data_IF_124847642149
#
_entry.id   IF_124847642149
#
_cell.length_a   1.000
_cell.length_b   1.000
_cell.length_c   1.000
_cell.angle_alpha   90.00
_cell.angle_beta   90.00
_cell.angle_gamma   90.00
#
_symmetry.space_group_name_H-M   'P 1'
#
loop_
_entity.id
_entity.type
_entity.pdbx_description
1 polymer ?
#
# COMPACT_ATOMS: atom_id res chain seq x y z
N UNK A 1 24.38 -3.39 -10.78
CA UNK A 1 24.26 -3.30 -9.78
C UNK A 1 24.06 -1.57 -9.05
N UNK A 2 22.62 -1.63 -8.86
CA UNK A 2 22.52 -0.04 -8.82
C UNK A 2 22.39 -0.10 -6.87
N UNK A 3 22.81 0.88 -6.53
CA UNK A 3 23.44 1.06 -5.27
C UNK A 3 22.50 1.66 -4.12
N UNK A 4 21.79 0.77 -3.55
CA UNK A 4 20.73 1.17 -2.12
C UNK A 4 20.72 2.07 -1.41
N UNK A 5 21.95 2.46 -1.48
CA UNK A 5 22.96 3.82 -0.75
C UNK A 5 22.32 4.95 -0.21
N UNK A 6 21.64 5.25 -1.31
CA UNK A 6 21.09 6.89 -1.43
C UNK A 6 19.86 7.27 -1.29
N UNK A 7 19.23 6.06 -1.18
CA UNK A 7 17.81 5.92 -0.63
C UNK A 7 17.41 5.89 1.44
N UNK A 8 18.56 5.59 1.75
CA UNK A 8 18.51 5.83 3.08
C UNK A 8 19.09 6.86 3.92
N UNK A 9 19.88 7.84 2.94
CA UNK A 9 20.25 9.28 3.51
C UNK A 9 19.00 9.98 3.38
N UNK A 10 18.41 10.47 1.95
CA UNK A 10 17.04 11.27 2.07
C UNK A 10 15.99 10.78 2.83
N UNK A 11 15.83 9.59 3.30
CA UNK A 11 14.85 9.24 4.58
C UNK A 11 15.42 9.65 5.90
N UNK A 12 16.13 9.71 6.49
CA UNK A 12 16.57 10.07 7.55
C UNK A 12 16.59 11.76 7.76
N UNK A 13 17.10 12.46 6.27
CA UNK A 13 17.94 14.11 6.35
C UNK A 13 16.11 14.56 6.23
N UNK A 14 15.22 13.97 5.56
CA UNK A 14 13.27 14.85 5.50
C UNK A 14 12.50 14.08 6.59
N UNK A 15 13.31 13.26 7.54
CA UNK A 15 12.41 12.76 8.65
C UNK A 15 11.06 11.85 8.61
N UNK A 16 11.37 11.69 7.17
CA UNK A 16 10.35 10.88 6.49
C UNK A 16 9.68 9.65 7.08
N UNK A 17 8.69 9.69 7.49
CA UNK A 17 8.22 8.16 8.73
C UNK A 17 8.67 7.23 7.20
N UNK A 18 8.81 5.94 7.82
CA UNK A 18 9.10 4.97 6.82
C UNK A 18 7.99 4.32 6.68
N UNK A 19 7.88 3.55 5.31
CA UNK A 19 6.52 3.48 4.53
C UNK A 19 5.65 2.21 5.64
N UNK A 20 6.44 1.44 6.68
CA UNK A 20 5.71 1.22 7.28
C UNK A 20 5.33 1.64 8.75
N UNK A 21 5.97 3.09 8.83
CA UNK A 21 5.22 4.23 9.87
C UNK A 21 3.82 4.82 9.43
N UNK A 22 3.99 5.38 8.25
CA UNK A 22 3.25 5.83 7.41
C UNK A 22 2.08 4.75 7.18
N UNK A 23 2.12 3.83 7.01
CA UNK A 23 1.15 2.39 6.64
C UNK A 23 0.21 1.85 8.39
N UNK A 24 1.05 1.94 8.98
CA UNK A 24 0.80 1.98 10.40
C UNK A 24 -0.48 3.19 11.31
N UNK A 25 -0.06 4.25 10.66
CA UNK A 25 -0.56 5.39 11.03
C UNK A 25 -1.83 5.64 10.19
N UNK A 26 -1.94 5.32 8.93
CA UNK A 26 -2.81 5.22 7.59
C UNK A 26 -3.73 4.35 8.21
N UNK A 27 -3.79 3.43 8.58
CA UNK A 27 -4.26 2.41 8.75
C UNK A 27 -4.99 2.32 9.99
N UNK A 28 -4.21 3.19 11.35
CA UNK A 28 -5.19 3.12 12.06
C UNK A 28 -6.49 4.02 12.43
N UNK A 29 -6.04 5.22 11.25
CA UNK A 29 -7.02 6.52 11.03
C UNK A 29 -8.15 5.97 10.48
N UNK A 30 -7.96 5.10 9.30
CA UNK A 30 -8.97 3.84 8.65
C UNK A 30 -10.29 3.34 9.94
N UNK A 31 -9.33 2.56 10.65
CA UNK A 31 -10.18 2.24 11.68
C UNK A 31 -10.73 2.94 12.71
N UNK A 32 -10.36 3.78 13.14
CA UNK A 32 -10.91 4.82 13.79
C UNK A 32 -12.14 5.62 13.18
N UNK A 33 -12.49 5.96 12.15
CA UNK A 33 -13.12 6.19 11.42
C UNK A 33 -14.32 5.20 11.49
N UNK A 34 -13.94 4.05 10.75
CA UNK A 34 -14.90 2.93 11.36
C UNK A 34 -15.24 2.51 12.68
N UNK A 35 -14.94 2.82 12.95
CA UNK A 35 -15.03 2.39 14.71
C UNK A 35 -16.30 3.48 15.10
N UNK A 36 -16.26 4.99 14.94
CA UNK A 36 -17.23 5.91 15.52
C UNK A 36 -18.35 5.66 14.22
N UNK A 37 -18.22 5.08 13.30
CA UNK A 37 -19.20 5.13 12.03
C UNK A 37 -21.07 4.95 12.56
N UNK A 38 -21.99 5.19 12.28
CA UNK A 38 -23.23 4.85 12.48
C UNK A 38 -23.76 3.87 11.82
N UNK A 39 -22.83 3.22 10.88
CA UNK A 39 -22.88 2.11 10.38
C UNK A 39 -22.47 0.41 10.84
N UNK A 40 -23.50 -0.20 11.43
CA UNK A 40 -23.15 -1.49 12.12
C UNK A 40 -21.96 -1.95 11.14
N UNK A 41 -22.07 -2.27 9.70
CA UNK A 41 -21.37 -3.17 8.67
C UNK A 41 -20.14 -2.77 8.78
N UNK A 42 -19.36 -1.32 9.04
CA UNK A 42 -18.17 -0.89 8.74
C UNK A 42 -17.62 -0.80 10.38
N UNK A 43 -18.78 -0.56 11.03
CA UNK A 43 -18.16 -0.87 13.05
C UNK A 43 -17.79 -2.61 13.06
N UNK A 44 -18.69 -3.16 12.51
CA UNK A 44 -18.04 -4.78 12.91
C UNK A 44 -16.83 -5.40 12.21
N UNK A 45 -16.82 -4.46 10.48
CA UNK A 45 -15.46 -4.76 10.36
C UNK A 45 -13.58 -4.38 11.25
N UNK A 46 -14.13 -3.77 11.63
CA UNK A 46 -13.26 -3.54 13.03
C UNK A 46 -12.90 -4.57 13.97
N UNK A 47 -13.76 -5.25 14.11
CA UNK A 47 -14.02 -6.54 15.43
C UNK A 47 -13.85 -7.48 14.54
N UNK A 48 -13.44 -7.79 13.42
CA UNK A 48 -13.81 -8.83 12.62
C UNK A 48 -12.21 -9.69 12.58
N UNK A 49 -12.26 -11.29 13.13
CA UNK A 49 -11.15 -11.76 13.47
C UNK A 49 -11.30 -12.90 12.06
N UNK A 50 -10.54 -12.86 11.01
CA UNK A 50 -10.35 -13.75 9.97
C UNK A 50 -10.25 -15.11 10.49
N UNK A 51 -11.06 -16.52 10.20
CA UNK A 51 -11.11 -17.54 9.67
C UNK A 51 -9.99 -18.09 9.78
N UNK A 52 -9.94 -19.09 10.74
CA UNK A 52 -8.50 -19.41 10.72
C UNK A 52 -7.60 -20.04 9.53
N UNK A 53 -6.53 -19.96 9.18
CA UNK A 53 -5.94 -20.00 7.65
C UNK A 53 -6.00 -21.25 6.75
N UNK A 54 -6.84 -23.08 7.38
CA UNK A 54 -7.37 -23.94 6.59
C UNK A 54 -8.03 -23.56 5.74
N UNK A 55 -9.02 -22.27 5.62
CA UNK A 55 -9.76 -21.70 4.97
C UNK A 55 -9.83 -20.75 3.69
N UNK A 56 -8.24 -20.21 3.64
CA UNK A 56 -7.96 -19.11 2.54
C UNK A 56 -7.61 -20.02 1.55
N UNK A 57 -8.56 -20.77 0.86
CA UNK A 57 -8.63 -21.78 -0.50
C UNK A 57 -8.24 -20.72 -1.59
N UNK A 58 -8.56 -19.28 -1.70
CA UNK A 58 -8.03 -18.39 -2.65
C UNK A 58 -7.24 -17.25 -1.53
N UNK A 59 -5.74 -17.31 -2.06
CA UNK A 59 -5.00 -16.28 -1.87
C UNK A 59 -5.87 -14.81 -2.73
N UNK A 60 -5.51 -13.71 -2.50
CA UNK A 60 -6.29 -12.44 -3.60
C UNK A 60 -5.32 -12.64 -4.75
N UNK A 61 -5.90 -12.90 -5.72
CA UNK A 61 -4.84 -13.28 -7.49
C UNK A 61 -4.49 -11.91 -7.59
N UNK A 62 -3.04 -11.82 -7.23
CA UNK A 62 -2.41 -10.87 -7.85
C UNK A 62 -2.84 -9.60 -8.53
N UNK A 63 -3.20 -8.65 -7.98
CA UNK A 63 -3.24 -7.63 -9.24
C UNK A 63 -1.95 -6.84 -9.83
N UNK A 64 -0.48 -7.40 -9.13
CA UNK A 64 0.55 -7.02 -8.78
C UNK A 64 1.78 -8.69 -10.01
N UNK A 65 0.58 -9.56 -10.76
CA UNK A 65 0.41 -10.60 -11.92
C UNK A 65 -0.18 -10.50 -12.92
N UNK A 66 -1.12 -9.32 -12.89
CA UNK A 66 -1.88 -9.25 -13.85
C UNK A 66 -1.44 -8.18 -14.67
N UNK A 67 -1.73 -7.84 -16.15
CA UNK A 67 -1.20 -7.20 -16.37
C UNK A 67 -1.75 -5.58 -16.79
N UNK A 68 -0.34 -4.67 -16.35
CA UNK A 68 -1.01 -3.70 -15.84
C UNK A 68 -2.26 -3.04 -17.02
N UNK A 69 -3.34 -2.53 -16.51
CA UNK A 69 -4.66 -1.56 -17.76
C UNK A 69 -3.79 -0.74 -18.33
N UNK A 70 -4.76 -0.18 -18.84
CA UNK A 70 -4.25 1.10 -20.35
C UNK A 70 -3.66 2.13 -19.19
N UNK A 71 -4.33 2.42 -18.19
CA UNK A 71 -3.80 3.43 -17.71
C UNK A 71 -2.76 3.38 -16.44
N UNK A 72 -2.34 2.05 -15.92
CA UNK A 72 -1.50 2.11 -15.44
C UNK A 72 -0.13 1.60 -16.01
N UNK A 73 -0.27 1.18 -17.57
CA UNK A 73 0.63 1.13 -18.25
C UNK A 73 0.76 2.52 -19.06
N UNK A 74 0.01 3.78 -19.25
CA UNK A 74 0.18 5.33 -19.58
C UNK A 74 1.61 5.53 -18.85
N UNK A 75 0.68 5.38 -17.20
CA UNK A 75 1.56 6.04 -16.00
C UNK A 75 3.08 5.56 -15.80
N UNK A 76 3.13 4.57 -16.29
CA UNK A 76 4.44 3.57 -16.24
C UNK A 76 5.17 4.66 -17.32
N UNK A 77 5.08 4.34 -18.70
CA UNK A 77 5.54 4.80 -19.95
C UNK A 77 5.66 6.16 -19.48
N UNK A 78 5.03 7.76 -19.07
CA UNK A 78 5.32 8.61 -18.24
C UNK A 78 6.59 8.41 -17.40
N UNK A 79 6.46 7.68 -16.60
CA UNK A 79 7.90 7.59 -15.59
C UNK A 79 8.96 6.97 -16.21
N UNK A 80 9.09 6.37 -17.56
CA UNK A 80 9.99 5.81 -18.34
C UNK A 80 10.84 6.80 -19.00
N UNK A 81 9.80 8.16 -19.60
CA UNK A 81 10.18 9.08 -20.56
C UNK A 81 11.22 10.03 -19.92
N UNK A 82 10.89 10.21 -18.77
CA UNK A 82 11.37 11.09 -17.61
C UNK A 82 12.88 10.79 -17.39
N UNK A 83 13.41 9.72 -17.45
CA UNK A 83 14.65 8.78 -16.49
C UNK A 83 15.55 8.57 -18.08
N UNK A 84 15.10 9.03 -19.32
CA UNK A 84 15.93 9.04 -20.77
C UNK A 84 16.49 10.80 -21.01
N UNK A 85 15.67 11.87 -20.04
CA UNK A 85 16.38 12.85 -19.85
C UNK A 85 17.86 13.66 -19.41
N UNK A 86 18.45 12.19 -19.32
CA UNK A 86 19.85 13.05 -18.71
C UNK A 86 20.90 12.61 -19.66
#
# INVERSE_FOLDING_TARGET
>A
MPRTHCNSILHRDLELPTIGKFMKNASKRFFDIAESHPNALLHSAVSYEPPQPYHFIRRPWNVLTDAPDALTAAVESLMEVKNTND
#
